data_IF_085213711707
#
_entry.id   IF_085213711707
#
_cell.length_a   1.000
_cell.length_b   1.000
_cell.length_c   1.000
_cell.angle_alpha   90.00
_cell.angle_beta   90.00
_cell.angle_gamma   90.00
#
_symmetry.space_group_name_H-M   'P 1'
#
loop_
_entity.id
_entity.type
_entity.pdbx_description
1 polymer ?
#
# COMPACT_ATOMS: atom_id res chain seq x y z
N UNK A 1 2.09 -7.17 -12.80
CA UNK A 1 2.59 -8.49 -13.17
C UNK A 1 2.42 -9.45 -11.96
N UNK A 2 1.33 -10.29 -12.99
CA UNK A 2 1.06 -11.82 -11.70
C UNK A 2 1.98 -12.86 -11.42
N UNK A 3 2.30 -13.21 -10.65
CA UNK A 3 3.26 -14.68 -10.47
C UNK A 3 2.64 -16.02 -10.48
N UNK A 4 2.24 -16.71 -11.27
CA UNK A 4 1.37 -18.14 -10.94
C UNK A 4 2.23 -18.81 -9.67
N UNK A 5 1.83 -19.00 -8.36
CA UNK A 5 1.99 -19.52 -7.61
C UNK A 5 3.47 -19.24 -7.63
N UNK A 6 4.20 -18.44 -7.25
CA UNK A 6 5.08 -17.85 -7.08
C UNK A 6 5.73 -18.55 -5.71
N UNK A 7 5.50 -18.57 -4.44
CA UNK A 7 6.11 -19.77 -3.48
C UNK A 7 6.39 -20.67 -4.19
N UNK A 8 5.40 -21.74 -4.19
CA UNK A 8 5.42 -23.17 -5.17
C UNK A 8 6.35 -23.64 -5.69
N UNK A 9 6.81 -22.47 -7.08
CA UNK A 9 7.47 -22.54 -7.75
C UNK A 9 9.00 -22.42 -7.56
N UNK A 10 9.79 -22.03 -6.45
CA UNK A 10 10.95 -22.11 -6.19
C UNK A 10 11.71 -23.03 -6.39
N UNK A 11 12.77 -23.26 -7.69
CA UNK A 11 13.32 -24.57 -7.89
C UNK A 11 14.49 -24.51 -6.04
N UNK A 12 14.41 -25.53 -5.31
CA UNK A 12 15.50 -25.56 -4.27
C UNK A 12 16.97 -25.29 -4.52
N UNK A 13 17.54 -26.10 -5.35
CA UNK A 13 18.89 -26.38 -6.15
C UNK A 13 19.24 -24.62 -6.58
N UNK A 14 18.48 -24.02 -7.28
CA UNK A 14 18.69 -22.56 -7.62
C UNK A 14 18.67 -21.95 -6.54
N UNK A 15 17.95 -21.91 -5.54
CA UNK A 15 17.64 -20.94 -4.16
C UNK A 15 19.04 -21.71 -3.60
N UNK A 16 19.77 -22.56 -2.91
CA UNK A 16 20.34 -22.93 -2.48
C UNK A 16 21.80 -22.46 -3.17
N UNK A 17 21.73 -22.64 -4.89
CA UNK A 17 22.95 -21.53 -5.58
C UNK A 17 23.05 -19.78 -5.23
N UNK A 18 21.77 -19.51 -5.00
CA UNK A 18 22.08 -17.94 -4.97
C UNK A 18 22.03 -17.61 -3.31
N UNK A 19 21.87 -18.59 -2.04
CA UNK A 19 21.87 -18.57 -0.91
C UNK A 19 23.88 -18.58 -0.49
N UNK A 20 24.33 -19.47 -1.37
CA UNK A 20 25.64 -19.44 -1.60
C UNK A 20 25.95 -18.52 -1.98
N UNK A 21 25.88 -18.19 -3.49
CA UNK A 21 26.73 -16.98 -3.95
C UNK A 21 26.70 -15.52 -3.14
N UNK A 22 25.22 -15.65 -2.25
CA UNK A 22 24.93 -14.42 -1.50
C UNK A 22 25.91 -14.39 0.29
N UNK A 23 26.85 -15.61 0.21
CA UNK A 23 27.69 -15.50 1.39
C UNK A 23 27.17 -16.25 2.09
N UNK A 24 26.37 -17.16 2.54
CA UNK A 24 25.67 -18.39 3.15
C UNK A 24 26.86 -19.18 3.57
N UNK A 25 27.34 -19.48 4.67
CA UNK A 25 27.94 -20.93 4.52
C UNK A 25 28.13 -22.09 4.44
N UNK A 26 28.81 -23.33 4.46
CA UNK A 26 28.25 -24.56 3.90
C UNK A 26 27.60 -25.31 5.30
N UNK A 27 27.71 -24.78 6.74
CA UNK A 27 26.62 -25.45 7.52
C UNK A 27 25.63 -24.50 7.42
N UNK A 28 25.01 -23.18 7.60
CA UNK A 28 23.69 -22.44 6.97
C UNK A 28 23.55 -23.26 5.84
N UNK A 29 24.00 -23.56 4.30
CA UNK A 29 23.35 -24.45 3.42
C UNK A 29 22.59 -25.60 3.57
N UNK A 30 23.70 -26.46 4.55
CA UNK A 30 23.04 -27.61 4.66
C UNK A 30 21.89 -27.68 5.79
N UNK A 31 22.07 -26.87 6.65
CA UNK A 31 20.47 -26.94 7.19
C UNK A 31 19.16 -26.64 6.45
N UNK A 32 19.30 -25.49 5.36
CA UNK A 32 18.38 -25.43 5.00
C UNK A 32 18.32 -26.24 3.84
N UNK A 33 18.88 -26.53 3.04
CA UNK A 33 18.82 -28.10 2.26
C UNK A 33 18.05 -29.11 3.08
N UNK A 34 18.26 -29.52 4.33
CA UNK A 34 17.80 -30.14 5.36
C UNK A 34 16.22 -29.78 5.16
N UNK A 35 16.02 -28.88 5.86
CA UNK A 35 14.63 -27.72 5.77
C UNK A 35 13.61 -27.90 4.69
N UNK A 36 14.44 -28.38 3.26
CA UNK A 36 13.75 -28.04 2.31
C UNK A 36 13.60 -29.59 1.67
N UNK A 37 14.72 -30.49 2.23
CA UNK A 37 14.01 -31.74 1.82
C UNK A 37 13.50 -32.76 2.79
N UNK A 38 12.57 -33.81 2.04
CA UNK A 38 12.12 -34.77 2.90
C UNK A 38 10.61 -34.77 2.90
N UNK A 39 10.56 -33.69 2.18
CA UNK A 39 8.94 -32.80 2.75
C UNK A 39 8.01 -33.53 1.41
N UNK A 40 6.60 -33.78 2.14
CA UNK A 40 5.97 -34.57 1.55
C UNK A 40 4.11 -34.10 1.42
N UNK A 41 3.57 -34.14 0.96
CA UNK A 41 2.44 -33.32 0.55
C UNK A 41 1.49 -34.37 0.40
N UNK A 42 -0.07 -34.13 0.91
CA UNK A 42 -1.14 -34.80 0.64
C UNK A 42 -2.37 -34.20 0.50
N UNK A 43 -3.68 -34.33 -0.49
CA UNK A 43 -5.36 -33.61 -0.30
C UNK A 43 -5.42 -34.47 0.76
N UNK A 44 -6.55 -33.78 1.41
CA UNK A 44 -7.60 -34.19 2.48
C UNK A 44 -9.00 -33.49 2.36
N UNK A 45 -9.67 -34.27 2.06
CA UNK A 45 -11.06 -33.86 2.03
C UNK A 45 -12.15 -34.70 2.85
N UNK A 46 -12.57 -34.39 3.81
CA UNK A 46 -13.42 -35.27 5.11
C UNK A 46 -12.60 -36.17 5.56
N UNK A 47 -12.76 -37.45 5.45
CA UNK A 47 -12.21 -38.77 5.66
C UNK A 47 -10.82 -39.27 4.75
N UNK A 48 -11.23 -38.78 3.64
CA UNK A 48 -10.55 -39.37 2.27
C UNK A 48 -8.91 -38.31 2.00
N UNK A 49 -7.88 -39.22 1.85
CA UNK A 49 -6.46 -38.86 1.91
C UNK A 49 -5.82 -39.26 0.43
N UNK A 50 -5.74 -38.32 -0.31
CA UNK A 50 -4.64 -38.83 -1.25
C UNK A 50 -3.31 -39.69 -1.12
N UNK A 51 -2.51 -39.84 -1.88
CA UNK A 51 -1.68 -40.63 -1.82
C UNK A 51 -0.32 -39.24 -1.35
N UNK A 52 0.61 -39.84 -0.43
CA UNK A 52 1.94 -38.95 -0.50
C UNK A 52 2.70 -38.69 -1.48
N UNK A 53 2.90 -36.92 -2.08
CA UNK A 53 3.75 -36.65 -3.32
C UNK A 53 4.82 -36.41 -2.65
N UNK A 54 6.34 -36.25 -2.85
CA UNK A 54 7.56 -35.85 -2.58
C UNK A 54 7.46 -34.22 -2.66
N UNK A 55 7.58 -33.39 -2.29
CA UNK A 55 7.74 -31.88 -2.72
C UNK A 55 9.32 -31.72 -2.92
N UNK A 56 9.49 -30.86 -4.36
CA UNK A 56 10.56 -30.57 -5.07
C UNK A 56 11.18 -29.61 -5.53
N UNK A 57 9.86 -28.66 -5.13
CA UNK A 57 10.17 -27.04 -5.68
C UNK A 57 9.29 -26.65 -4.60
N UNK A 58 9.56 -25.44 -4.41
CA UNK A 58 8.52 -24.35 -3.84
C UNK A 58 9.51 -24.12 -2.19
N UNK A 59 8.49 -22.99 -1.64
CA UNK A 59 9.07 -23.31 0.18
C UNK A 59 7.47 -22.91 0.38
N UNK A 60 7.55 -23.77 2.07
CA UNK A 60 6.79 -23.97 2.58
C UNK A 60 5.44 -23.16 3.10
N UNK A 61 4.43 -22.69 2.52
CA UNK A 61 3.95 -21.93 3.08
C UNK A 61 3.58 -21.76 4.37
N UNK A 62 3.51 -20.16 4.77
CA UNK A 62 3.20 -19.61 6.20
C UNK A 62 4.34 -20.54 6.90
N UNK A 63 5.49 -20.69 6.33
CA UNK A 63 6.43 -20.82 7.70
C UNK A 63 7.06 -19.50 7.54
N UNK A 64 8.16 -19.39 8.43
CA UNK A 64 9.21 -18.04 9.24
C UNK A 64 10.10 -17.84 7.89
N UNK A 65 10.47 -18.66 7.37
CA UNK A 65 11.60 -18.62 6.48
C UNK A 65 11.03 -18.60 4.76
N UNK A 66 9.94 -18.84 4.96
CA UNK A 66 9.27 -19.05 3.38
C UNK A 66 9.32 -16.99 2.69
N UNK A 67 8.56 -16.75 3.53
CA UNK A 67 9.03 -15.20 2.71
C UNK A 67 10.42 -14.57 2.36
N UNK A 68 11.61 -14.81 3.82
CA UNK A 68 12.65 -14.28 3.52
C UNK A 68 13.35 -15.49 2.23
N UNK A 69 13.09 -16.68 2.16
CA UNK A 69 13.95 -17.04 0.83
C UNK A 69 13.46 -16.64 -0.14
N UNK A 70 12.26 -16.31 -0.26
CA UNK A 70 11.47 -15.56 -1.55
C UNK A 70 12.26 -14.51 -2.08
N UNK A 71 12.11 -13.73 -1.31
CA UNK A 71 12.93 -11.62 -1.37
C UNK A 71 14.48 -12.29 -1.68
N UNK A 72 14.60 -13.45 -1.19
CA UNK A 72 16.38 -13.38 -1.60
C UNK A 72 16.46 -14.02 -2.94
N UNK A 73 15.31 -14.99 -3.42
CA UNK A 73 15.24 -15.44 -4.52
C UNK A 73 15.31 -14.64 -5.21
N UNK A 74 14.31 -13.56 -5.42
CA UNK A 74 14.15 -12.97 -6.20
C UNK A 74 14.90 -11.49 -6.41
N UNK A 75 16.15 -11.24 -5.36
CA UNK A 75 16.45 -9.94 -5.82
C UNK A 75 17.30 -9.64 -6.48
N UNK A 76 17.70 -10.93 -7.67
CA UNK A 76 18.74 -10.27 -8.59
C UNK A 76 17.90 -9.88 -9.66
N UNK A 77 16.40 -9.88 -9.28
CA UNK A 77 15.75 -9.50 -10.34
C UNK A 77 16.05 -7.63 -10.58
N UNK A 78 16.91 -7.30 -9.51
CA UNK A 78 16.78 -5.39 -9.43
C UNK A 78 18.08 -5.21 -9.99
N UNK A 79 18.93 -6.19 -10.47
CA UNK A 79 20.13 -6.28 -10.87
C UNK A 79 20.25 -6.08 -12.14
N UNK A 80 18.92 -5.96 -12.50
CA UNK A 80 19.16 -6.31 -13.98
C UNK A 80 18.83 -4.63 -14.57
N UNK A 81 19.64 -3.99 -15.97
CA UNK A 81 19.56 -2.84 -16.49
C UNK A 81 18.42 -2.81 -17.45
N UNK A 82 17.34 -2.10 -16.52
CA UNK A 82 16.36 -1.76 -16.81
C UNK A 82 15.96 -0.06 -17.60
N UNK A 83 15.15 0.32 -18.57
CA UNK A 83 15.09 1.36 -18.93
C UNK A 83 13.69 2.06 -18.23
N UNK A 84 13.06 1.64 -17.59
CA UNK A 84 11.81 1.65 -16.30
C UNK A 84 12.02 1.56 -15.15
N UNK A 85 11.38 1.22 -14.38
CA UNK A 85 11.54 1.17 -12.80
C UNK A 85 10.60 0.20 -12.50
N UNK A 86 11.25 -0.71 -11.40
CA UNK A 86 10.53 -2.06 -10.98
C UNK A 86 10.04 -1.47 -9.38
N UNK A 87 9.19 -1.51 -8.83
CA UNK A 87 8.79 -1.90 -7.48
C UNK A 87 8.05 -3.54 -7.33
N UNK A 88 8.52 -4.03 -6.07
CA UNK A 88 7.55 -5.73 -5.82
C UNK A 88 7.25 -5.40 -4.12
N UNK A 89 6.39 -6.47 -4.41
CA UNK A 89 5.87 -6.64 -2.69
C UNK A 89 5.45 -7.67 -3.28
N UNK A 90 6.22 -8.69 -2.43
CA UNK A 90 6.14 -10.39 -2.34
C UNK A 90 6.77 -10.64 -3.63
N UNK A 91 5.21 -11.18 -4.58
CA UNK A 91 5.10 -12.02 -5.76
C UNK A 91 4.24 -10.84 -6.85
N UNK A 92 3.71 -9.48 -6.42
CA UNK A 92 3.39 -8.36 -7.19
C UNK A 92 4.91 -7.72 -7.35
N UNK A 93 4.85 -7.27 -8.85
CA UNK A 93 5.63 -6.90 -9.43
C UNK A 93 4.90 -5.87 -10.32
N UNK A 94 5.26 -4.36 -9.79
CA UNK A 94 4.48 -3.19 -10.90
C UNK A 94 5.92 -2.64 -11.73
N UNK A 95 5.93 -2.48 -12.43
CA UNK A 95 6.73 -1.71 -13.47
C UNK A 95 6.04 -0.57 -14.03
N UNK A 96 7.03 0.71 -13.98
CA UNK A 96 6.13 2.11 -14.53
C UNK A 96 7.95 2.56 -15.18
N UNK A 97 7.13 3.26 -16.49
CA UNK A 97 8.04 3.89 -17.18
C UNK A 97 7.36 5.70 -17.39
N UNK A 98 8.15 6.45 -17.90
CA UNK A 98 8.27 7.62 -17.78
C UNK A 98 9.07 8.13 -19.61
N UNK A 99 8.32 9.16 -19.83
CA UNK A 99 8.27 9.18 -21.02
C UNK A 99 8.13 10.99 -22.30
N UNK A 100 8.21 11.53 -23.12
CA UNK A 100 7.92 12.48 -23.34
C UNK A 100 6.94 12.15 -24.52
N UNK A 101 6.68 10.86 -25.07
CA UNK A 101 5.81 10.42 -25.78
C UNK A 101 5.04 8.68 -25.61
N UNK A 102 4.55 8.24 -25.54
CA UNK A 102 3.09 7.42 -25.78
C UNK A 102 4.40 6.32 -26.03
N UNK A 103 4.85 6.30 -27.53
CA UNK A 103 5.77 5.41 -28.33
C UNK A 103 6.62 5.18 -27.57
N UNK A 104 7.15 5.99 -27.17
CA UNK A 104 8.78 6.10 -26.41
C UNK A 104 8.60 5.11 -24.65
N UNK A 105 7.60 5.27 -24.30
CA UNK A 105 7.24 4.59 -22.99
C UNK A 105 6.80 3.51 -23.01
N UNK A 106 5.97 3.07 -24.58
CA UNK A 106 5.78 1.35 -24.77
C UNK A 106 6.52 0.60 -25.29
N UNK A 107 7.61 1.55 -26.04
CA UNK A 107 8.73 1.08 -26.44
C UNK A 107 9.60 0.47 -25.44
N UNK A 108 9.73 0.93 -24.24
CA UNK A 108 10.71 1.13 -22.96
C UNK A 108 9.34 -0.22 -22.27
N UNK A 109 8.60 -0.12 -21.91
CA UNK A 109 7.56 -1.23 -21.27
C UNK A 109 8.10 -2.55 -21.77
N UNK A 110 7.72 -2.62 -23.31
CA UNK A 110 7.57 -4.35 -23.66
C UNK A 110 9.28 -4.60 -23.92
N UNK A 111 10.02 -3.77 -24.12
CA UNK A 111 11.70 -4.42 -24.06
C UNK A 111 12.06 -4.82 -22.72
N UNK A 112 11.81 -4.12 -21.54
CA UNK A 112 11.62 -4.34 -20.15
C UNK A 112 11.27 -5.76 -19.65
N UNK A 113 9.48 -5.83 -20.15
CA UNK A 113 8.87 -6.79 -20.43
C UNK A 113 9.57 -8.28 -20.71
N UNK A 114 10.14 -8.32 -22.00
CA UNK A 114 10.33 -8.86 -22.51
C UNK A 114 11.68 -9.49 -21.56
N UNK A 115 12.84 -8.76 -20.85
CA UNK A 115 13.78 -8.97 -20.20
C UNK A 115 13.38 -9.80 -19.01
N UNK A 116 12.12 -9.44 -18.00
CA UNK A 116 11.75 -9.99 -17.28
C UNK A 116 11.32 -11.31 -17.03
N UNK A 117 10.36 -11.52 -18.06
CA UNK A 117 9.93 -12.72 -18.24
C UNK A 117 11.03 -13.65 -19.11
N UNK A 118 11.93 -13.28 -19.65
CA UNK A 118 13.03 -14.72 -20.13
C UNK A 118 13.77 -14.65 -18.43
N UNK A 119 13.82 -13.72 -17.91
CA UNK A 119 14.45 -13.80 -16.29
C UNK A 119 13.19 -14.71 -15.70
N UNK A 120 12.32 -14.55 -15.35
CA UNK A 120 11.59 -15.63 -14.73
C UNK A 120 11.58 -16.47 -15.26
N UNK A 121 11.33 -17.32 -16.68
CA UNK A 121 11.56 -18.27 -17.17
C UNK A 121 12.59 -19.18 -16.94
N UNK A 122 14.20 -18.13 -16.75
CA UNK A 122 14.97 -19.13 -15.95
C UNK A 122 15.45 -19.30 -14.87
N UNK A 123 14.82 -18.76 -14.20
CA UNK A 123 14.40 -18.90 -12.79
C UNK A 123 13.01 -19.95 -12.27
N UNK A 124 12.56 -20.38 -13.06
CA UNK A 124 11.54 -21.50 -12.77
C UNK A 124 9.95 -21.17 -12.39
N UNK A 125 10.34 -19.72 -12.98
CA UNK A 125 8.66 -18.76 -12.59
C UNK A 125 8.23 -18.76 -13.54
N UNK A 126 6.64 -18.94 -13.32
CA UNK A 126 5.89 -18.82 -14.77
C UNK A 126 4.74 -17.42 -14.32
N UNK A 127 4.99 -16.51 -15.21
CA UNK A 127 4.53 -15.30 -15.25
C UNK A 127 3.14 -15.66 -15.95
N UNK A 128 2.29 -14.97 -15.84
CA UNK A 128 0.70 -14.88 -16.48
C UNK A 128 0.13 -13.70 -16.95
N UNK A 129 0.58 -13.55 -18.83
CA UNK A 129 0.62 -12.36 -19.30
C UNK A 129 -0.74 -11.66 -19.32
N UNK A 130 -2.29 -12.94 -19.23
CA UNK A 130 -3.45 -12.71 -18.89
C UNK A 130 -3.78 -12.43 -17.89
N UNK A 131 -2.94 -11.98 -16.86
CA UNK A 131 -3.01 -11.21 -15.47
C UNK A 131 -2.69 -9.98 -15.65
N UNK A 132 -2.23 -9.16 -15.88
CA UNK A 132 -1.22 -8.33 -16.31
C UNK A 132 -2.18 -6.82 -16.33
N UNK A 133 -2.08 -5.95 -15.55
CA UNK A 133 -2.87 -4.55 -15.79
C UNK A 133 -2.18 -3.55 -16.36
N UNK A 134 -2.30 -2.83 -17.10
CA UNK A 134 -1.48 -2.38 -18.18
C UNK A 134 -2.55 -0.77 -17.38
N UNK A 135 -2.33 0.72 -17.54
CA UNK A 135 -2.62 1.81 -17.33
C UNK A 135 -1.35 3.05 -18.09
N UNK A 136 -1.90 3.83 -18.48
CA UNK A 136 -1.36 5.11 -18.99
C UNK A 136 -1.90 6.39 -17.77
N UNK A 137 -1.16 7.06 -17.18
CA UNK A 137 -1.38 8.17 -16.70
C UNK A 137 -1.55 9.39 -17.34
N UNK A 138 -2.05 10.78 -17.12
CA UNK A 138 -1.99 11.67 -17.82
C UNK A 138 -2.57 12.03 -19.09
N UNK A 139 -3.40 10.87 -19.81
CA UNK A 139 -4.23 10.75 -21.11
C UNK A 139 -5.18 10.68 -20.69
N UNK A 140 -6.29 11.57 -21.78
CA UNK A 140 -7.63 11.51 -21.29
C UNK A 140 -8.65 10.32 -22.02
N UNK A 141 -7.78 9.34 -23.32
CA UNK A 141 -8.05 8.38 -23.38
C UNK A 141 -6.86 7.73 -23.84
N UNK A 142 -6.96 6.11 -23.60
CA UNK A 142 -6.04 4.58 -23.93
C UNK A 142 -6.93 3.90 -24.17
N UNK A 143 -8.26 3.97 -24.51
CA UNK A 143 -8.82 2.66 -24.50
C UNK A 143 -8.47 2.08 -26.11
N UNK A 144 -7.66 3.06 -27.09
CA UNK A 144 -7.03 1.87 -28.40
C UNK A 144 -5.19 1.93 -27.85
N UNK A 145 -4.50 2.22 -26.32
CA UNK A 145 -3.50 1.98 -26.28
C UNK A 145 -3.42 0.23 -25.92
N UNK A 146 -1.90 -0.51 -27.02
CA UNK A 146 -2.32 -1.60 -26.05
C UNK A 146 -0.57 -2.00 -26.29
N UNK A 147 -0.20 -2.85 -25.44
CA UNK A 147 0.94 -3.23 -24.67
C UNK A 147 1.39 -4.66 -25.58
N UNK A 148 2.44 -5.11 -26.55
CA UNK A 148 2.45 -6.54 -27.15
C UNK A 148 3.62 -7.13 -26.10
N UNK A 149 3.17 -8.44 -25.44
CA UNK A 149 3.58 -8.79 -24.89
C UNK A 149 3.70 -10.60 -25.35
N UNK A 150 4.70 -10.73 -26.07
CA UNK A 150 5.03 -12.09 -26.72
C UNK A 150 3.78 -12.36 -27.60
N UNK A 151 3.90 -11.41 -27.93
CA UNK A 151 3.07 -11.54 -29.59
C UNK A 151 1.58 -11.36 -28.94
N UNK A 152 1.09 -11.05 -27.94
CA UNK A 152 -0.11 -10.89 -27.19
C UNK A 152 -0.27 -9.36 -27.12
N UNK A 153 -1.21 -8.71 -27.47
CA UNK A 153 -1.73 -7.44 -27.29
C UNK A 153 -2.56 -7.41 -26.44
N UNK A 154 -1.72 -6.48 -25.81
CA UNK A 154 -2.63 -6.25 -23.81
C UNK A 154 -3.55 -5.38 -24.01
N UNK A 155 -4.56 -5.10 -23.38
CA UNK A 155 -5.36 -3.57 -23.40
C UNK A 155 -5.36 -2.65 -22.49
N UNK A 156 -4.60 -1.28 -22.56
CA UNK A 156 -4.47 -0.67 -21.39
C UNK A 156 -6.21 -0.48 -20.77
N UNK A 157 -6.37 -0.29 -19.49
CA UNK A 157 -7.52 -0.32 -18.53
C UNK A 157 -7.16 1.22 -17.83
N UNK A 158 -8.70 1.88 -17.57
CA UNK A 158 -8.67 2.94 -16.79
C UNK A 158 -8.69 2.67 -15.12
N UNK A 159 -8.79 1.44 -14.85
CA UNK A 159 -8.73 1.54 -13.50
C UNK A 159 -7.28 0.21 -13.45
N UNK A 160 -6.62 -0.15 -12.67
CA UNK A 160 -5.94 -0.87 -12.06
C UNK A 160 -5.82 -1.45 -10.53
N UNK A 161 -5.72 -2.70 -10.04
CA UNK A 161 -5.64 -2.65 -8.36
C UNK A 161 -4.34 -3.04 -8.52
N UNK A 162 -3.94 -2.56 -7.34
CA UNK A 162 -2.32 -2.61 -6.85
C UNK A 162 -2.48 -2.43 -5.05
N UNK A 163 -2.38 -3.85 -4.63
CA UNK A 163 -2.03 -3.83 -3.26
C UNK A 163 -3.58 -3.48 -2.78
N UNK A 164 -4.26 -4.60 -3.47
CA UNK A 164 -5.75 -4.10 -2.73
C UNK A 164 -6.41 -2.33 -3.06
N UNK A 165 -5.81 -1.46 -3.59
CA UNK A 165 -6.12 -0.32 -3.67
C UNK A 165 -6.49 -0.38 -5.70
N UNK A 166 -7.84 0.34 -5.58
CA UNK A 166 -8.22 0.40 -6.88
C UNK A 166 -7.82 1.90 -7.52
N UNK A 167 -6.63 2.05 -8.32
CA UNK A 167 -6.02 3.41 -8.47
C UNK A 167 -6.52 3.34 -10.29
N UNK A 168 -7.40 4.51 -10.28
CA UNK A 168 -7.77 4.99 -11.53
C UNK A 168 -6.41 6.67 -12.51
N UNK A 169 -6.59 6.15 -13.56
CA UNK A 169 -5.69 7.28 -14.49
C UNK A 169 -6.27 8.31 -14.50
N UNK A 170 -6.83 9.16 -13.65
CA UNK A 170 -6.84 10.18 -13.26
C UNK A 170 -6.69 10.47 -12.00
N UNK A 171 -6.15 9.47 -11.16
CA UNK A 171 -5.66 9.19 -9.32
C UNK A 171 -6.68 9.90 -8.46
N UNK A 172 -8.08 9.58 -8.96
CA UNK A 172 -8.80 10.41 -7.78
C UNK A 172 -9.40 9.68 -7.15
N UNK A 173 -9.12 7.90 -7.25
CA UNK A 173 -9.60 7.09 -6.63
C UNK A 173 -11.61 6.85 -6.07
N UNK A 174 -11.63 7.54 -6.79
CA UNK A 174 -13.57 7.52 -6.51
C UNK A 174 -14.09 5.96 -6.50
N UNK A 175 -13.85 5.29 -7.36
CA UNK A 175 -14.03 3.64 -7.31
C UNK A 175 -13.63 3.39 -6.20
N UNK A 176 -12.11 3.33 -5.58
CA UNK A 176 -11.93 2.98 -4.24
C UNK A 176 -12.43 2.79 -3.50
N UNK A 177 -12.50 4.75 -3.42
CA UNK A 177 -13.61 5.04 -1.65
C UNK A 177 -14.94 4.32 -1.61
N UNK A 178 -15.77 4.03 -3.39
CA UNK A 178 -17.22 3.62 -3.26
C UNK A 178 -17.38 2.17 -2.76
N UNK A 179 -16.04 1.81 -3.65
CA UNK A 179 -16.12 0.18 -3.31
C UNK A 179 -15.58 -0.17 -1.25
N UNK A 180 -14.76 0.79 -0.77
CA UNK A 180 -14.47 0.69 0.58
C UNK A 180 -16.07 1.00 1.53
N UNK A 181 -16.48 1.93 1.10
CA UNK A 181 -17.60 2.46 2.04
C UNK A 181 -19.25 1.80 1.82
N UNK A 182 -18.67 0.97 0.61
CA UNK A 182 -19.82 -0.35 0.06
C UNK A 182 -19.12 -1.36 1.05
N UNK A 183 -18.35 -1.86 1.52
CA UNK A 183 -17.69 -2.77 2.17
C UNK A 183 -18.49 -2.29 3.53
N UNK A 184 -18.01 -1.16 4.23
CA UNK A 184 -18.01 -0.78 5.31
C UNK A 184 -19.37 -0.36 5.54
N UNK A 185 -20.10 -0.43 4.70
CA UNK A 185 -22.15 -0.46 5.00
C UNK A 185 -22.36 -1.76 4.91
N UNK A 186 -22.15 -2.74 4.30
CA UNK A 186 -22.22 -4.13 4.67
C UNK A 186 -21.95 -4.56 5.98
N UNK A 187 -21.05 -4.04 6.64
CA UNK A 187 -20.57 -4.71 8.06
C UNK A 187 -21.42 -4.02 8.46
N UNK A 188 -21.70 -2.64 8.75
CA UNK A 188 -22.49 -2.11 9.23
C UNK A 188 -24.00 -2.67 9.89
N UNK A 189 -24.40 -2.90 8.67
CA UNK A 189 -25.76 -3.92 8.21
C UNK A 189 -26.05 -4.72 9.36
N UNK A 190 -24.65 -5.96 8.99
CA UNK A 190 -24.62 -6.89 9.77
C UNK A 190 -24.46 -6.39 11.74
N UNK A 191 -23.75 -5.74 11.71
CA UNK A 191 -23.51 -5.12 13.10
C UNK A 191 -24.47 -4.31 13.59
N UNK A 192 -25.90 -3.98 13.26
CA UNK A 192 -27.21 -3.18 13.53
C UNK A 192 -28.12 -4.67 13.94
N UNK A 193 -27.61 -5.89 13.21
CA UNK A 193 -28.66 -6.77 14.41
C UNK A 193 -28.03 -7.79 15.33
N UNK A 194 -26.81 -7.50 15.51
CA UNK A 194 -26.13 -7.79 16.53
C UNK A 194 -25.96 -6.62 17.67
N UNK A 195 -26.21 -5.98 17.90
CA UNK A 195 -25.63 -4.20 18.75
C UNK A 195 -26.89 -4.94 19.85
N UNK A 196 -27.86 -4.99 19.70
CA UNK A 196 -28.65 -5.04 20.92
C UNK A 196 -28.49 -6.07 21.49
N UNK A 197 -27.74 -7.04 21.55
CA UNK A 197 -27.22 -8.52 22.46
C UNK A 197 -25.98 -7.91 22.76
N UNK A 198 -25.46 -7.12 22.50
CA UNK A 198 -23.72 -6.78 22.93
C UNK A 198 -23.86 -5.76 24.24
N UNK A 199 -23.03 -5.86 25.10
CA UNK A 199 -22.44 -4.87 25.64
C UNK A 199 -21.69 -3.85 25.09
N UNK A 200 -21.73 -2.52 25.66
CA UNK A 200 -21.24 -1.23 25.16
C UNK A 200 -20.06 -1.01 24.90
N UNK A 201 -18.93 -1.89 25.59
CA UNK A 201 -18.02 -2.16 25.80
C UNK A 201 -17.16 -3.21 24.30
N UNK A 202 -18.15 -3.67 24.45
CA UNK A 202 -18.33 -5.08 23.07
C UNK A 202 -18.44 -4.27 21.87
N UNK A 203 -19.54 -3.79 21.73
CA UNK A 203 -20.40 -2.68 20.58
C UNK A 203 -19.13 -2.39 20.11
N UNK A 204 -18.37 -0.85 21.23
CA UNK A 204 -17.43 -0.47 20.77
C UNK A 204 -16.26 -1.32 19.63
N UNK A 205 -15.41 -2.49 20.55
CA UNK A 205 -14.40 -3.10 20.13
C UNK A 205 -15.02 -3.54 18.54
N UNK A 206 -15.79 -4.14 18.31
CA UNK A 206 -16.21 -4.55 16.62
C UNK A 206 -16.45 -3.62 15.83
N UNK A 207 -16.82 -2.42 16.37
CA UNK A 207 -17.28 -1.16 15.92
C UNK A 207 -15.72 -0.98 15.33
N UNK A 208 -15.14 -0.17 16.44
CA UNK A 208 -13.55 0.00 16.15
C UNK A 208 -12.78 -1.39 15.35
N UNK A 209 -12.35 -3.39 15.35
CA UNK A 209 -11.78 -3.98 14.92
C UNK A 209 -12.17 -4.12 13.86
N UNK A 210 -13.74 -4.19 13.50
CA UNK A 210 -14.19 -4.79 12.18
C UNK A 210 -14.57 -4.00 11.44
N UNK A 211 -15.20 -2.55 11.45
CA UNK A 211 -15.46 -2.14 10.77
C UNK A 211 -15.03 -0.73 10.67
N UNK A 212 -14.51 0.17 11.27
CA UNK A 212 -13.44 1.28 11.16
C UNK A 212 -12.28 1.56 10.64
N UNK A 213 -11.64 -0.28 11.63
CA UNK A 213 -10.86 -0.80 10.87
C UNK A 213 -10.46 -0.62 9.72
N UNK A 214 -11.59 -0.99 8.38
CA UNK A 214 -11.18 -0.89 7.09
C UNK A 214 -10.77 0.85 6.41
N UNK A 215 -10.72 1.81 7.14
CA UNK A 215 -10.47 2.98 7.21
C UNK A 215 -9.12 3.05 7.38
N UNK A 216 -8.38 2.29 8.00
CA UNK A 216 -6.49 2.39 8.40
C UNK A 216 -6.14 1.68 7.13
N UNK A 217 -6.73 1.13 6.06
CA UNK A 217 -5.58 0.14 5.34
C UNK A 217 -5.42 1.43 4.27
N UNK A 218 -4.03 1.65 3.88
CA UNK A 218 -3.52 2.65 3.12
C UNK A 218 -3.65 3.92 3.09
N UNK A 219 -4.31 4.47 4.09
CA UNK A 219 -5.05 6.10 4.06
C UNK A 219 -4.23 6.99 3.34
N UNK A 220 -3.15 6.82 3.46
CA UNK A 220 -2.29 8.37 3.04
C UNK A 220 -2.54 8.08 1.12
N UNK A 221 -3.41 7.14 0.76
CA UNK A 221 -3.21 7.09 -0.89
C UNK A 221 -4.50 7.95 -1.13
N UNK A 222 -5.51 7.96 -0.48
CA UNK A 222 -6.76 8.42 -1.26
C UNK A 222 -7.36 9.59 0.78
N UNK A 223 -6.31 10.13 0.94
CA UNK A 223 -6.31 11.18 1.89
C UNK A 223 -6.85 12.73 1.17
N UNK A 224 -6.43 12.98 0.34
CA UNK A 224 -6.77 14.35 -0.71
C UNK A 224 -7.77 13.75 -1.70
N UNK A 225 -8.05 12.86 -0.86
CA UNK A 225 -9.65 12.70 -2.24
C UNK A 225 -10.34 13.99 -2.76
N UNK A 226 -11.52 13.61 -3.39
CA UNK A 226 -12.66 14.49 -3.75
C UNK A 226 -13.55 14.83 -2.69
N UNK A 227 -14.32 15.85 -2.92
CA UNK A 227 -15.22 16.13 -1.39
C UNK A 227 -16.49 15.54 -1.45
N UNK A 228 -17.00 15.13 -2.44
CA UNK A 228 -17.81 13.92 -2.93
C UNK A 228 -17.51 12.54 -2.24
N UNK A 229 -16.48 12.03 -2.88
CA UNK A 229 -15.67 11.02 -2.39
C UNK A 229 -15.44 10.86 -0.64
N UNK A 230 -15.31 11.95 0.35
CA UNK A 230 -15.23 12.05 1.42
C UNK A 230 -16.24 12.53 2.62
N UNK A 231 -17.25 12.84 1.81
CA UNK A 231 -19.09 12.72 2.36
C UNK A 231 -19.04 11.49 2.27
N UNK A 232 -18.90 10.55 0.83
CA UNK A 232 -19.12 9.17 0.98
C UNK A 232 -18.51 8.65 2.11
N UNK A 233 -17.32 8.86 2.96
CA UNK A 233 -16.56 8.15 4.28
C UNK A 233 -17.43 9.04 5.16
N UNK A 234 -18.23 10.17 5.34
CA UNK A 234 -18.47 10.64 6.55
C UNK A 234 -19.10 9.74 6.84
N UNK A 235 -20.64 9.96 5.91
CA UNK A 235 -21.69 9.09 6.15
C UNK A 235 -21.93 7.89 6.30
N UNK A 236 -20.97 6.76 5.73
CA UNK A 236 -20.15 5.90 6.37
C UNK A 236 -20.18 5.77 8.07
N UNK A 237 -19.19 6.57 8.39
CA UNK A 237 -18.80 6.92 9.69
C UNK A 237 -20.00 7.41 10.42
N UNK A 238 -20.51 8.52 10.27
CA UNK A 238 -21.91 8.56 10.33
C UNK A 238 -22.52 7.95 11.31
N UNK A 239 -23.02 6.82 10.04
CA UNK A 239 -23.58 5.53 9.84
C UNK A 239 -23.59 4.45 11.32
N UNK A 240 -22.40 4.26 10.96
CA UNK A 240 -21.47 3.41 12.09
C UNK A 240 -21.81 3.95 13.55
N UNK A 241 -21.64 5.03 14.02
CA UNK A 241 -21.69 5.79 15.06
C UNK A 241 -22.99 5.86 15.40
N UNK A 242 -23.85 6.13 14.43
CA UNK A 242 -25.38 6.09 14.88
C UNK A 242 -25.86 4.37 15.26
N UNK A 243 -25.45 3.41 14.26
CA UNK A 243 -26.04 2.18 14.83
C UNK A 243 -24.86 1.81 15.96
N UNK A 244 -23.71 2.53 16.58
CA UNK A 244 -22.89 2.36 17.93
C UNK A 244 -23.88 2.28 18.71
N UNK A 245 -24.42 3.88 19.07
CA UNK A 245 -25.20 4.31 20.27
C UNK A 245 -26.39 4.33 19.72
N UNK A 246 -27.08 3.33 18.83
CA UNK A 246 -28.60 3.58 18.65
C UNK A 246 -28.82 4.85 18.48
N UNK A 247 -28.29 5.84 18.57
CA UNK A 247 -28.77 7.41 17.66
C UNK A 247 -28.85 7.96 16.26
N UNK A 248 -30.01 7.56 16.17
CA UNK A 248 -30.53 8.18 14.64
C UNK A 248 -30.90 9.37 14.22
N UNK A 249 -30.95 10.36 15.68
CA UNK A 249 -31.70 11.94 15.25
C UNK A 249 -30.57 12.91 15.55
N UNK A 250 -29.23 12.51 15.84
CA UNK A 250 -28.14 13.23 16.20
C UNK A 250 -27.48 13.38 14.95
N UNK A 251 -26.69 15.17 15.26
CA UNK A 251 -25.99 15.31 14.29
C UNK A 251 -24.58 14.39 13.82
N UNK A 252 -24.01 14.47 13.11
CA UNK A 252 -22.28 13.46 13.21
C UNK A 252 -21.29 14.34 14.02
N UNK A 253 -21.48 15.62 14.40
CA UNK A 253 -20.77 16.29 15.46
C UNK A 253 -20.85 15.50 16.98
N UNK A 254 -22.41 15.92 17.35
CA UNK A 254 -22.69 14.86 18.37
C UNK A 254 -22.33 13.84 18.55
N UNK A 255 -22.32 13.09 17.70
CA UNK A 255 -22.10 11.57 17.62
C UNK A 255 -20.55 11.54 17.47
N UNK A 256 -19.48 12.17 16.95
CA UNK A 256 -18.16 12.54 17.28
C UNK A 256 -17.62 12.71 18.69
N UNK A 257 -18.50 13.73 18.80
CA UNK A 257 -17.86 14.33 20.72
C UNK A 257 -18.67 13.08 21.35
N UNK A 258 -19.64 12.81 21.50
CA UNK A 258 -19.88 11.41 21.82
C UNK A 258 -18.51 10.32 22.34
N UNK A 259 -18.27 9.68 21.15
CA UNK A 259 -17.25 8.85 20.55
C UNK A 259 -15.83 9.26 20.92
N UNK A 260 -15.33 10.66 21.67
CA UNK A 260 -14.46 11.64 21.64
C UNK A 260 -13.25 11.11 20.55
N UNK A 261 -14.33 11.01 19.60
CA UNK A 261 -13.11 10.73 17.99
C UNK A 261 -13.54 11.68 16.77
N UNK A 262 -12.37 11.45 15.98
CA UNK A 262 -12.53 12.76 14.86
C UNK A 262 -12.97 11.96 13.80
N UNK A 263 -12.83 13.13 12.57
CA UNK A 263 -13.50 12.68 11.00
C UNK A 263 -12.62 11.84 10.99
N UNK A 264 -12.62 10.84 9.88
CA UNK A 264 -11.78 9.79 9.49
C UNK A 264 -10.62 11.20 8.57
N UNK A 265 -10.76 12.14 7.89
CA UNK A 265 -10.16 13.11 7.18
C UNK A 265 -9.05 13.25 8.47
N UNK A 266 -8.89 13.87 9.35
CA UNK A 266 -8.63 14.10 10.68
C UNK A 266 -7.80 12.97 10.99
N UNK A 267 -8.24 11.93 11.29
CA UNK A 267 -7.20 10.80 11.48
C UNK A 267 -6.78 10.64 10.69
N UNK A 268 -6.75 10.88 9.32
CA UNK A 268 -5.39 10.32 8.20
C UNK A 268 -4.67 11.60 7.97
N UNK A 269 -5.11 12.75 8.50
CA UNK A 269 -3.90 13.80 8.92
C UNK A 269 -2.75 14.06 9.75
N UNK A 270 -3.52 13.24 10.87
CA UNK A 270 -2.38 12.97 12.01
C UNK A 270 -1.43 12.04 11.53
N UNK A 271 -2.14 10.78 10.78
CA UNK A 271 -1.19 9.59 10.24
C UNK A 271 -0.12 10.09 9.42
N UNK A 272 -0.63 10.73 8.27
CA UNK A 272 0.75 12.15 7.88
C UNK A 272 1.52 12.53 8.81
N UNK A 273 1.20 13.55 9.38
CA UNK A 273 2.09 13.91 10.27
C UNK A 273 3.52 13.29 10.77
N UNK A 274 2.46 12.19 11.09
CA UNK A 274 3.43 11.03 12.14
C UNK A 274 4.54 10.31 11.07
N UNK A 275 3.93 10.09 9.95
CA UNK A 275 5.13 9.62 8.91
C UNK A 275 5.98 10.54 8.51
N UNK A 276 5.95 12.02 8.48
CA UNK A 276 6.58 13.34 8.00
C UNK A 276 7.67 13.49 9.32
N UNK A 277 7.12 13.47 10.64
CA UNK A 277 8.32 13.37 11.67
C UNK A 277 9.21 12.16 11.79
N UNK A 278 8.46 10.93 11.45
CA UNK A 278 9.47 9.98 11.27
C UNK A 278 10.21 9.88 10.15
N UNK A 279 9.83 10.09 9.33
CA UNK A 279 10.84 10.80 8.11
C UNK A 279 12.16 12.20 8.10
N UNK A 280 11.62 13.33 8.61
CA UNK A 280 12.77 14.42 9.57
C UNK A 280 13.54 13.50 10.19
N UNK A 281 12.97 12.69 11.07
CA UNK A 281 13.69 12.25 12.05
C UNK A 281 14.59 10.78 12.13
N UNK A 282 14.06 10.91 10.91
CA UNK A 282 14.88 9.40 9.84
C UNK A 282 14.93 8.12 10.83
N UNK A 283 13.57 7.79 11.07
CA UNK A 283 12.90 6.60 11.69
C UNK A 283 12.61 5.63 11.18
N UNK A 284 12.00 5.72 9.92
CA UNK A 284 11.49 4.93 8.66
C UNK A 284 12.83 5.15 7.50
N UNK A 285 12.63 4.22 6.68
CA UNK A 285 12.95 3.25 5.39
C UNK A 285 13.93 5.06 4.50
N UNK A 286 15.02 4.87 3.88
CA UNK A 286 15.79 5.83 4.13
C UNK A 286 14.77 6.56 2.38
N UNK A 287 14.48 5.50 1.39
CA UNK A 287 14.06 5.93 0.51
C UNK A 287 12.18 6.79 0.72
N UNK A 288 12.13 6.91 1.83
CA UNK A 288 10.90 7.84 2.04
C UNK A 288 11.48 9.10 2.62
N UNK A 289 12.81 9.17 3.14
CA UNK A 289 13.65 11.03 3.25
C UNK A 289 13.43 11.99 2.24
N UNK A 290 13.48 11.23 1.24
CA UNK A 290 13.19 12.06 0.02
C UNK A 290 12.00 12.60 0.01
N UNK A 291 10.73 12.31 -0.04
CA UNK A 291 9.21 12.49 0.43
C UNK A 291 9.21 13.74 1.06
N UNK A 292 9.98 13.57 2.15
CA UNK A 292 10.04 15.59 3.07
C UNK A 292 11.49 15.88 3.05
N UNK A 293 12.21 16.12 2.30
CA UNK A 293 13.32 16.75 2.89
C UNK A 293 13.65 17.79 4.06
N UNK A 294 14.37 17.94 4.69
CA UNK A 294 14.91 19.15 5.66
C UNK A 294 14.96 20.85 4.52
N UNK A 295 14.35 21.46 5.00
CA UNK A 295 15.01 22.53 4.53
C UNK A 295 16.21 23.04 5.17
N UNK A 296 17.24 22.93 4.41
CA UNK A 296 18.57 23.25 4.98
C UNK A 296 19.06 25.15 4.86
N UNK A 297 18.79 25.46 6.79
CA UNK A 297 19.02 26.22 6.40
C UNK A 297 20.51 26.93 7.64
N UNK A 298 20.75 27.69 6.55
CA UNK A 298 22.77 28.20 6.78
C UNK A 298 22.50 29.19 8.15
N UNK A 299 21.46 29.86 8.79
CA UNK A 299 21.12 31.10 9.35
C UNK A 299 20.72 30.08 11.00
N UNK A 300 20.44 30.11 11.74
CA UNK A 300 19.78 30.06 13.15
C UNK A 300 18.57 30.61 13.34
N UNK A 301 17.77 29.83 12.46
CA UNK A 301 16.35 31.14 12.17
C UNK A 301 15.17 30.23 13.28
N UNK A 302 14.02 31.32 13.70
CA UNK A 302 13.29 30.80 15.54
C UNK A 302 12.37 29.49 14.40
N UNK A 303 12.39 29.65 13.76
CA UNK A 303 11.51 28.38 12.89
C UNK A 303 12.69 27.20 12.33
N UNK A 304 12.56 26.00 13.03
CA UNK A 304 13.76 25.01 13.01
C UNK A 304 12.59 24.22 12.44
N UNK A 305 13.23 22.75 11.72
CA UNK A 305 12.67 21.45 11.41
C UNK A 305 11.68 21.68 9.98
N UNK A 306 11.20 22.52 9.12
CA UNK A 306 10.95 23.22 7.86
C UNK A 306 11.43 21.64 7.11
N UNK A 307 10.21 21.36 6.16
CA UNK A 307 10.03 20.88 5.36
C UNK A 307 10.64 21.42 3.70
N UNK A 308 11.00 20.93 2.59
CA UNK A 308 11.50 21.63 1.76
C UNK A 308 9.82 21.52 0.57
N UNK A 309 9.50 22.29 0.28
CA UNK A 309 8.15 22.43 -0.42
C UNK A 309 8.74 21.96 -2.09
N UNK A 310 8.19 20.85 -2.41
CA UNK A 310 8.62 20.66 -3.87
C UNK A 310 8.41 21.21 -4.97
N UNK A 311 9.11 22.09 -6.26
CA UNK A 311 8.54 22.83 -7.50
C UNK A 311 7.48 22.01 -8.07
N UNK A 312 6.27 22.52 -8.25
CA UNK A 312 5.32 22.04 -8.52
C UNK A 312 5.36 22.57 -10.44
N UNK A 313 4.96 21.52 -11.24
CA UNK A 313 4.92 22.03 -12.51
C UNK A 313 3.71 21.42 -13.13
N UNK A 314 2.88 20.88 -12.37
CA UNK A 314 1.02 20.70 -12.72
C UNK A 314 0.54 20.22 -11.43
N UNK A 315 -1.02 20.07 -11.72
CA UNK A 315 -1.96 20.49 -10.84
C UNK A 315 -1.80 19.05 -9.80
N UNK A 316 -1.60 17.67 -10.89
CA UNK A 316 -1.43 16.43 -10.04
C UNK A 316 -0.30 16.62 -8.59
N UNK A 317 0.79 17.49 -9.17
CA UNK A 317 2.14 17.85 -8.05
C UNK A 317 1.39 18.68 -6.82
N UNK A 318 0.13 19.76 -6.91
CA UNK A 318 -0.41 20.08 -5.78
C UNK A 318 -0.90 19.41 -5.00
N UNK A 319 -1.60 18.45 -5.48
CA UNK A 319 -2.65 17.39 -4.93
C UNK A 319 -1.52 15.79 -3.80
N UNK A 320 -0.10 16.03 -4.62
CA UNK A 320 0.78 14.94 -3.80
C UNK A 320 0.77 14.89 -2.49
N UNK A 321 1.25 13.94 -2.05
CA UNK A 321 1.40 13.70 -0.49
C UNK A 321 2.93 14.64 -0.20
N UNK A 322 3.73 14.49 -1.21
CA UNK A 322 4.80 15.19 -0.64
C UNK A 322 4.86 16.57 -0.45
N UNK A 323 3.95 17.16 -1.42
CA UNK A 323 3.67 18.61 -1.49
C UNK A 323 2.75 19.04 -0.15
N UNK A 324 1.38 18.29 -0.31
CA UNK A 324 0.89 18.42 0.68
C UNK A 324 0.77 18.19 2.85
N UNK A 325 2.35 17.40 2.20
CA UNK A 325 2.39 16.99 3.45
C UNK A 325 3.35 17.81 4.08
N UNK A 326 4.80 18.51 3.19
CA UNK A 326 5.32 19.51 3.58
C UNK A 326 4.56 21.08 3.98
N UNK A 327 3.76 21.03 3.28
CA UNK A 327 2.89 22.30 3.48
C UNK A 327 2.45 22.43 4.68
N UNK A 328 1.90 21.23 5.35
CA UNK A 328 0.68 21.02 6.33
C UNK A 328 1.89 20.96 7.45
N UNK A 329 3.03 20.32 7.69
CA UNK A 329 4.04 20.51 8.39
C UNK A 329 4.65 21.84 8.70
N UNK A 330 5.45 22.84 7.89
CA UNK A 330 5.31 23.10 8.19
C UNK A 330 4.93 24.52 9.17
N UNK A 331 3.17 24.17 8.70
CA UNK A 331 2.17 25.06 9.65
C UNK A 331 2.44 24.28 11.04
N UNK A 332 2.49 23.62 11.71
CA UNK A 332 3.08 22.75 12.92
C UNK A 332 3.35 23.84 13.79
N UNK A 333 3.33 23.48 14.69
CA UNK A 333 3.49 24.28 16.04
C UNK A 333 5.11 24.12 16.21
N UNK A 334 5.79 24.85 17.03
CA UNK A 334 7.74 24.08 17.11
C UNK A 334 7.36 22.93 18.15
N UNK A 335 6.49 23.36 19.64
CA UNK A 335 5.92 22.53 20.13
C UNK A 335 5.81 20.99 19.68
N UNK A 336 5.20 20.90 18.78
CA UNK A 336 4.69 19.61 17.95
C UNK A 336 6.29 19.15 17.39
N UNK A 337 6.68 19.80 16.35
CA UNK A 337 7.90 19.25 15.71
C UNK A 337 8.95 18.83 16.75
N UNK A 338 9.34 19.45 17.87
CA UNK A 338 10.18 19.38 18.52
C UNK A 338 10.10 18.02 19.58
N UNK A 339 9.23 17.61 19.34
CA UNK A 339 8.80 16.40 20.45
C UNK A 339 10.18 15.20 20.14
N UNK A 340 10.39 14.90 21.69
CA UNK A 340 11.62 14.12 21.87
C UNK A 340 11.58 12.97 21.54
N UNK A 341 10.49 12.06 21.38
CA UNK A 341 9.74 10.81 20.76
C UNK A 341 9.09 10.36 20.13
N UNK A 342 8.98 9.53 19.25
CA UNK A 342 7.88 9.00 18.36
C UNK A 342 6.16 9.07 19.40
N UNK A 343 6.34 8.29 20.08
CA UNK A 343 5.38 8.55 21.41
C UNK A 343 4.68 9.98 22.22
N UNK A 344 5.79 10.78 22.14
CA UNK A 344 5.74 12.04 22.51
C UNK A 344 4.62 12.74 21.38
N UNK A 345 5.18 12.64 19.99
CA UNK A 345 4.40 13.17 19.27
C UNK A 345 3.30 12.81 18.80
N UNK A 346 3.02 11.26 18.88
CA UNK A 346 1.76 10.43 18.70
C UNK A 346 0.52 11.21 19.96
N UNK A 347 0.96 11.46 20.95
CA UNK A 347 0.52 12.09 22.10
C UNK A 347 -0.08 13.14 21.89
N UNK A 348 0.72 14.09 21.28
CA UNK A 348 0.34 15.97 21.01
C UNK A 348 -0.41 15.76 19.84
N UNK A 349 -0.20 15.14 18.86
CA UNK A 349 -0.81 15.22 17.27
C UNK A 349 -2.35 14.01 17.77
N UNK A 350 -2.68 13.83 18.77
CA UNK A 350 -4.12 13.17 18.35
C UNK A 350 -5.00 14.42 19.30
N UNK A 351 -4.53 15.16 19.61
CA UNK A 351 -5.25 17.00 20.00
C UNK A 351 -5.52 17.63 18.48
N UNK A 352 -5.00 17.70 17.58
CA UNK A 352 -4.68 18.40 16.43
C UNK A 352 -6.17 17.92 15.72
N UNK A 353 -6.77 19.05 15.49
CA UNK A 353 -7.84 18.89 14.64
C UNK A 353 -7.30 19.33 13.06
N UNK A 354 -6.08 19.29 12.76
CA UNK A 354 -6.06 20.20 11.24
C UNK A 354 -5.78 21.43 10.76
N UNK A 355 -6.06 22.15 11.71
CA UNK A 355 -6.20 23.60 11.96
C UNK A 355 -4.61 24.02 11.01
N UNK A 356 -5.31 24.88 10.10
CA UNK A 356 -4.34 25.47 8.75
C UNK A 356 -4.38 24.67 7.75
N UNK A 357 -4.94 23.48 7.79
CA UNK A 357 -4.94 22.40 6.58
C UNK A 357 -5.71 23.33 5.69
N UNK A 358 -4.80 23.51 4.17
CA UNK A 358 -5.23 24.32 3.01
C UNK A 358 -5.96 23.11 2.46
N UNK A 359 -5.68 22.10 2.26
CA UNK A 359 -6.54 21.35 0.99
C UNK A 359 -8.28 21.43 0.99
N UNK A 360 -8.50 20.57 0.09
CA UNK A 360 -10.10 21.33 -0.68
C UNK A 360 -11.08 21.10 0.59
N UNK A 361 -10.52 19.38 1.58
CA UNK A 361 -11.84 18.93 2.31
C UNK A 361 -11.83 19.57 3.58
N UNK A 362 -11.00 20.98 4.05
CA UNK A 362 -10.86 21.52 4.82
C UNK A 362 -11.22 23.05 4.69
N UNK A 363 -11.55 23.29 3.76
CA UNK A 363 -11.37 24.88 3.11
C UNK A 363 -13.36 24.92 3.27
#
# INVERSE_FOLDING_TARGET
MDLSKAYDCLPHDLLIAKLEAYGFDNDSLQLICSYLESRYQRVKIGSCKSTRRKIKIGVPQGSVLGPLFFNIFINDLFLMSLESEICNFADDNTIFACGNTIQEIVIKLENDLGLLLDWFSKNGMIANPEKFQIMFLGLSDQRCLRLNIEGKKLPATDTVKLLGIQIDNKLKLNKHIHELCSKVNQKVSAFARLNTYLSPDQATKICDTIILSNFNYCPLVWLFCSDAANDEINRAHKRCLRVLYQDFESSFQLLLSRDNSQTIHVKNLQKLMTEIYKSVKKLNPSYLWEFHERKEVTYDLRTKDLCKLPKIKKRYGSESLSFRGSLLWNTLSDNIKQSPTLAAFKNQIKSWTGDKCTCRLCL
#
